data_IF_540203155891
#
_entry.id   IF_540203155891
#
_cell.length_a   1.000
_cell.length_b   1.000
_cell.length_c   1.000
_cell.angle_alpha   90.00
_cell.angle_beta   90.00
_cell.angle_gamma   90.00
#
_symmetry.space_group_name_H-M   'P 1'
#
loop_
_entity.id
_entity.type
_entity.pdbx_description
1 polymer ?
#
# COMPACT_ATOMS: atom_id res chain seq x y z
N UNK A 1 -14.05 -5.39 11.01
CA UNK A 1 -12.93 -6.22 9.79
C UNK A 1 -13.52 -5.46 8.91
N UNK A 2 -12.96 -4.98 8.12
CA UNK A 2 -12.83 -4.05 6.45
C UNK A 2 -12.94 -4.84 5.56
N UNK A 3 -14.30 -4.54 5.27
CA UNK A 3 -14.57 -5.54 3.88
C UNK A 3 -13.65 -5.06 2.81
N UNK A 4 -13.44 -3.89 2.55
CA UNK A 4 -13.05 -3.31 1.55
C UNK A 4 -11.67 -2.29 1.87
N UNK A 5 -10.54 -2.02 1.24
CA UNK A 5 -10.07 -0.92 1.27
C UNK A 5 -9.80 0.26 -0.33
N UNK A 6 -10.35 1.13 -0.38
CA UNK A 6 -9.53 1.96 -0.98
C UNK A 6 -8.59 2.82 -0.97
N UNK A 7 -7.62 3.09 -1.64
CA UNK A 7 -6.50 3.95 -1.69
C UNK A 7 -6.37 5.10 -3.14
N UNK A 8 -6.68 6.55 -2.36
CA UNK A 8 -6.24 6.79 -3.98
C UNK A 8 -5.28 8.46 -2.96
N UNK A 9 -4.19 8.42 -3.97
CA UNK A 9 -3.47 9.53 -3.95
C UNK A 9 -3.65 10.97 -4.92
N UNK A 10 -3.38 11.90 -4.25
CA UNK A 10 -3.49 13.39 -5.52
C UNK A 10 -2.37 13.84 -5.12
N UNK A 11 -1.92 14.67 -6.51
CA UNK A 11 -0.80 15.45 -6.21
C UNK A 11 -1.02 16.93 -5.77
N UNK A 12 -2.19 17.80 -5.22
CA UNK A 12 -2.71 18.70 -4.17
C UNK A 12 -3.03 17.99 -3.19
N UNK A 13 -2.65 19.05 -2.15
CA UNK A 13 -3.44 18.70 -0.82
C UNK A 13 -4.85 19.64 -0.98
N UNK A 14 -5.01 20.92 -1.43
CA UNK A 14 -6.09 21.26 -1.42
C UNK A 14 -7.24 20.76 -1.98
N UNK A 15 -6.94 20.28 -3.43
CA UNK A 15 -7.67 18.76 -4.12
C UNK A 15 -7.60 17.78 -3.52
N UNK A 16 -6.95 17.45 -2.73
CA UNK A 16 -7.10 16.30 -1.71
C UNK A 16 -7.91 16.30 -1.26
N UNK A 17 -8.23 17.47 -0.11
CA UNK A 17 -9.15 17.45 0.65
C UNK A 17 -10.46 17.44 0.58
N UNK A 18 -10.73 18.52 -1.36
CA UNK A 18 -12.21 18.42 -1.84
C UNK A 18 -12.42 17.12 -2.03
N UNK A 19 -11.40 15.98 -2.51
CA UNK A 19 -11.49 14.99 -3.23
C UNK A 19 -12.28 13.77 -2.17
N UNK A 20 -11.28 14.20 -0.79
CA UNK A 20 -12.15 13.48 0.45
C UNK A 20 -13.61 13.82 0.61
N UNK A 21 -13.80 15.01 0.67
CA UNK A 21 -15.20 15.23 0.99
C UNK A 21 -15.94 14.88 0.16
N UNK A 22 -15.87 14.60 -1.49
CA UNK A 22 -16.54 14.10 -2.57
C UNK A 22 -17.05 12.53 -2.56
N UNK A 23 -15.76 11.96 -2.14
CA UNK A 23 -15.54 10.35 -2.10
C UNK A 23 -16.88 10.12 -0.76
N UNK A 24 -17.02 10.74 0.33
CA UNK A 24 -17.53 10.57 1.38
C UNK A 24 -19.18 10.58 1.19
N UNK A 25 -19.20 12.26 0.76
CA UNK A 25 -20.68 12.23 -0.40
C UNK A 25 -21.29 11.53 -1.32
N UNK A 26 -20.34 10.62 -2.33
CA UNK A 26 -21.02 9.79 -2.93
C UNK A 26 -21.36 8.23 -3.20
N UNK A 27 -21.01 7.88 -2.16
CA UNK A 27 -21.02 6.73 -1.93
C UNK A 27 -20.95 6.26 -0.01
N UNK A 28 -21.91 5.31 0.40
CA UNK A 28 -21.63 4.83 2.43
C UNK A 28 -20.58 4.29 2.17
N UNK A 29 -19.29 4.76 2.40
CA UNK A 29 -18.31 4.55 2.84
C UNK A 29 -17.48 5.39 4.07
N UNK A 30 -16.97 4.80 4.91
CA UNK A 30 -16.42 5.54 6.29
C UNK A 30 -14.56 5.67 5.35
N UNK A 31 -14.04 7.02 6.31
CA UNK A 31 -12.91 7.73 6.15
C UNK A 31 -11.82 6.49 6.74
N UNK A 32 -11.29 6.33 6.67
CA UNK A 32 -10.03 5.28 7.62
C UNK A 32 -8.53 6.98 8.26
N UNK A 33 -7.90 6.96 6.76
CA UNK A 33 -7.37 7.97 7.13
C UNK A 33 -7.26 9.40 5.89
N UNK A 34 -7.28 10.44 5.69
CA UNK A 34 -6.89 11.70 4.88
C UNK A 34 -5.86 12.56 5.09
N UNK A 35 -5.20 12.58 4.56
CA UNK A 35 -3.68 13.18 5.05
C UNK A 35 -2.91 14.02 4.23
N UNK A 36 -1.73 15.13 3.75
CA UNK A 36 -0.85 15.04 3.76
C UNK A 36 0.31 14.03 3.62
N UNK A 37 0.91 13.93 2.48
CA UNK A 37 2.20 12.82 2.21
C UNK A 37 3.06 13.54 1.40
N UNK A 38 4.47 12.93 1.32
CA UNK A 38 5.42 13.44 0.71
C UNK A 38 5.31 13.04 -1.00
N UNK A 39 5.47 14.03 -2.04
CA UNK A 39 6.35 15.19 -1.81
C UNK A 39 4.93 16.16 -1.67
N UNK A 40 4.24 16.98 -1.36
CA UNK A 40 2.92 17.31 -1.54
C UNK A 40 1.98 16.86 -1.92
N UNK A 41 1.83 15.65 -1.71
CA UNK A 41 0.69 14.75 -1.95
C UNK A 41 -0.58 14.43 -1.07
N UNK A 42 -1.22 14.02 -1.52
CA UNK A 42 -2.92 14.08 -0.37
C UNK A 42 -3.37 12.63 -0.26
N UNK A 43 -2.83 11.62 0.46
CA UNK A 43 -3.30 9.95 1.02
C UNK A 43 -5.07 9.92 1.05
N UNK A 44 -5.64 9.52 0.92
CA UNK A 44 -6.68 9.47 1.20
C UNK A 44 -7.04 7.76 1.07
N UNK A 45 -7.45 7.04 2.49
CA UNK A 45 -7.66 5.74 2.62
C UNK A 45 -9.11 5.85 3.29
N UNK A 46 -10.02 4.69 2.23
CA UNK A 46 -11.37 4.35 2.92
C UNK A 46 -11.85 3.28 2.47
N UNK A 47 -13.11 2.97 3.74
CA UNK A 47 -13.35 1.05 3.89
C UNK A 47 -14.84 1.07 3.49
N UNK A 48 -15.23 0.02 3.25
CA UNK A 48 -16.58 -0.07 3.30
C UNK A 48 -17.44 -1.18 2.45
N UNK A 49 -18.01 -1.26 1.39
CA UNK A 49 -18.81 -2.57 0.95
C UNK A 49 -17.84 -2.64 -0.26
N UNK A 50 -17.34 -3.17 -1.61
CA UNK A 50 -16.51 -3.54 -1.95
C UNK A 50 -17.27 -2.33 -3.42
N UNK A 51 -18.37 -2.34 -3.63
CA UNK A 51 -19.19 -1.72 -4.59
C UNK A 51 -19.14 -0.26 -4.11
N UNK A 52 -18.87 0.12 -2.85
CA UNK A 52 -19.44 1.47 -2.18
C UNK A 52 -17.85 2.34 -2.47
N UNK A 53 -16.72 1.41 -1.63
CA UNK A 53 -15.45 1.94 -2.55
C UNK A 53 -15.34 1.85 -3.76
N UNK A 54 -16.18 0.92 -4.38
CA UNK A 54 -15.31 1.23 -5.73
C UNK A 54 -16.19 2.93 -6.62
N UNK A 55 -17.39 2.52 -5.97
CA UNK A 55 -18.09 4.15 -6.50
C UNK A 55 -17.42 5.51 -6.17
N UNK A 56 -16.83 5.47 -4.75
CA UNK A 56 -15.95 6.67 -4.41
C UNK A 56 -14.69 6.43 -5.10
N UNK A 57 -14.24 5.54 -4.95
CA UNK A 57 -13.12 5.51 -5.88
C UNK A 57 -13.21 6.23 -7.31
N UNK A 58 -14.09 5.38 -7.82
CA UNK A 58 -14.04 5.95 -9.47
C UNK A 58 -15.08 7.15 -10.00
N UNK A 59 -15.64 7.67 -8.47
CA UNK A 59 -16.32 9.19 -8.75
C UNK A 59 -15.03 10.38 -8.37
N UNK A 60 -13.68 10.01 -7.56
CA UNK A 60 -12.66 10.99 -6.92
C UNK A 60 -12.20 10.64 -8.46
N UNK A 61 -11.70 9.74 -8.95
CA UNK A 61 -10.96 9.76 -10.28
C UNK A 61 -11.29 10.57 -11.91
N UNK A 62 -12.80 10.23 -11.63
CA UNK A 62 -13.65 11.03 -12.64
C UNK A 62 -13.64 12.30 -12.77
N UNK A 63 -13.78 13.23 -11.37
CA UNK A 63 -13.74 14.70 -10.89
C UNK A 63 -12.52 15.51 -10.98
N UNK A 64 -11.18 14.21 -10.47
CA UNK A 64 -10.30 15.24 -10.13
C UNK A 64 -8.87 14.41 -11.14
N UNK A 65 -9.33 14.08 -12.08
CA UNK A 65 -8.53 13.35 -13.00
C UNK A 65 -7.48 13.44 -13.28
N UNK A 66 -6.89 14.97 -13.51
CA UNK A 66 -5.78 15.76 -13.96
C UNK A 66 -4.88 15.81 -12.35
N UNK A 67 -5.45 15.58 -11.32
CA UNK A 67 -4.99 15.52 -9.78
C UNK A 67 -4.80 14.47 -9.57
N UNK A 68 -5.20 12.79 -9.91
CA UNK A 68 -4.90 11.56 -8.69
C UNK A 68 -3.55 10.98 -9.80
N UNK A 69 -2.49 10.63 -9.01
CA UNK A 69 -1.37 10.29 -8.87
C UNK A 69 -1.42 8.10 -9.06
N UNK A 70 -2.41 8.07 -8.37
CA UNK A 70 -2.97 6.41 -8.33
C UNK A 70 -3.69 6.43 -7.34
N UNK A 71 -4.23 5.09 -7.65
CA UNK A 71 -5.53 4.13 -6.81
C UNK A 71 -5.45 3.10 -6.88
N UNK A 72 -6.17 2.30 -5.58
CA UNK A 72 -6.07 1.02 -5.65
C UNK A 72 -7.08 0.77 -4.74
N UNK A 73 -7.75 -0.44 -5.46
CA UNK A 73 -8.67 -0.83 -4.13
C UNK A 73 -9.00 -2.50 -4.11
N UNK A 74 -9.11 -2.45 -3.10
CA UNK A 74 -8.42 -4.21 -2.53
C UNK A 74 -10.00 -5.24 -1.59
N UNK A 75 -10.98 -5.45 -2.37
CA UNK A 75 -11.72 -6.18 -1.56
C UNK A 75 -11.09 -7.98 -0.93
N UNK A 76 -11.52 -7.73 0.42
CA UNK A 76 -11.07 -8.56 1.50
C UNK A 76 -9.28 -8.77 1.69
N UNK A 77 -8.95 -7.41 1.76
CA UNK A 77 -7.75 -6.89 2.48
C UNK A 77 -7.20 -7.83 3.82
N UNK A 78 -6.27 -8.47 3.46
CA UNK A 78 -5.06 -9.34 4.80
C UNK A 78 -5.20 -8.74 5.76
N UNK A 79 -5.11 -9.30 7.06
CA UNK A 79 -4.89 -8.52 8.46
C UNK A 79 -3.85 -8.33 8.56
N UNK A 80 -2.72 -8.61 7.89
CA UNK A 80 -1.01 -8.42 8.03
C UNK A 80 -1.21 -7.15 7.35
N UNK A 81 -1.63 -6.77 6.49
CA UNK A 81 -1.77 -5.53 5.43
C UNK A 81 -1.82 -3.99 6.50
N UNK A 82 -3.35 -4.53 6.85
CA UNK A 82 -3.98 -3.82 7.95
C UNK A 82 -3.12 -3.17 9.18
N UNK A 83 -2.75 -4.45 9.80
CA UNK A 83 -1.69 -4.04 10.95
C UNK A 83 -0.15 -3.52 10.62
N UNK A 84 0.23 -3.50 9.64
CA UNK A 84 1.37 -3.21 8.82
C UNK A 84 1.13 -1.35 9.09
N UNK A 85 0.13 -1.34 7.79
CA UNK A 85 -0.80 0.26 7.87
C UNK A 85 -0.61 0.99 9.03
N UNK A 86 -0.92 0.11 9.88
CA UNK A 86 -1.62 1.53 11.06
C UNK A 86 -0.16 1.12 12.06
N UNK A 87 1.16 0.19 11.79
CA UNK A 87 2.18 0.15 12.50
C UNK A 87 1.50 -1.12 13.71
N UNK A 88 1.15 -1.73 13.67
CA UNK A 88 0.46 -2.37 14.95
C UNK A 88 0.76 -4.07 14.59
N UNK A 89 1.66 -4.32 13.71
CA UNK A 89 2.46 -5.69 13.35
C UNK A 89 3.21 -5.68 14.19
N UNK A 90 3.68 -7.41 14.25
CA UNK A 90 4.97 -7.56 15.03
C UNK A 90 5.50 -8.13 14.37
N UNK A 91 6.40 -7.37 13.70
CA UNK A 91 7.39 -7.78 12.33
C UNK A 91 8.50 -8.83 13.14
N UNK A 92 8.72 -10.08 12.49
CA UNK A 92 9.59 -10.71 13.04
C UNK A 92 10.97 -10.77 12.44
N UNK A 93 11.76 -10.90 12.82
CA UNK A 93 12.77 -10.92 12.25
C UNK A 93 13.62 -12.12 12.04
N UNK A 94 13.20 -13.12 11.20
CA UNK A 94 13.45 -14.48 10.80
C UNK A 94 13.45 -14.58 9.19
N UNK A 95 14.09 -15.89 9.26
CA UNK A 95 14.73 -16.05 7.25
C UNK A 95 15.21 -14.99 6.67
N UNK A 96 14.60 -15.17 5.76
CA UNK A 96 15.00 -13.82 4.32
C UNK A 96 14.47 -12.73 4.23
N UNK A 97 14.98 -11.70 3.91
CA UNK A 97 14.63 -10.46 3.97
C UNK A 97 14.02 -10.11 2.41
N UNK A 98 13.15 -10.36 1.53
CA UNK A 98 12.39 -9.20 0.71
C UNK A 98 11.91 -7.61 0.68
N UNK A 99 12.24 -7.41 0.08
CA UNK A 99 11.61 -5.57 -0.50
C UNK A 99 11.18 -5.57 -1.45
N UNK A 100 9.90 -4.68 -1.61
CA UNK A 100 9.44 -3.93 -2.90
C UNK A 100 9.10 -2.46 -3.01
N UNK A 101 9.95 -1.69 -3.41
CA UNK A 101 9.79 -0.53 -3.66
C UNK A 101 8.66 0.24 -4.94
N UNK A 102 7.88 0.98 -4.39
CA UNK A 102 7.09 1.18 -5.59
C UNK A 102 6.96 3.12 -5.30
N UNK A 103 6.47 3.92 -6.83
CA UNK A 103 6.38 5.18 -6.76
C UNK A 103 5.23 5.56 -5.72
N UNK A 104 4.47 4.61 -5.26
CA UNK A 104 3.08 5.26 -4.83
C UNK A 104 2.69 4.80 -3.90
N UNK A 105 1.97 4.71 -2.56
CA UNK A 105 1.18 4.47 -0.93
C UNK A 105 0.74 3.75 -1.59
N UNK A 106 -0.46 3.65 -2.86
CA UNK A 106 -1.72 2.91 -3.18
C UNK A 106 -1.15 1.47 -3.99
N UNK A 107 -0.10 1.43 -4.73
CA UNK A 107 0.79 0.69 -5.45
C UNK A 107 1.22 -0.46 -3.91
N UNK A 108 2.12 0.12 -3.26
CA UNK A 108 2.54 -0.59 -2.03
C UNK A 108 2.02 -1.47 -0.87
N UNK A 109 0.67 -0.68 -0.42
CA UNK A 109 -0.57 -1.21 -0.29
C UNK A 109 -0.88 -2.76 -0.43
N UNK A 110 -1.33 -2.31 -2.29
CA UNK A 110 -1.82 -3.77 -2.92
C UNK A 110 -0.80 -4.45 -3.13
N UNK A 111 0.50 -4.20 -3.46
CA UNK A 111 1.97 -5.06 -3.58
C UNK A 111 2.11 -6.00 -2.22
N UNK A 112 1.95 -5.66 -0.72
CA UNK A 112 1.82 -6.20 0.44
C UNK A 112 0.65 -7.44 0.39
N UNK A 113 -0.39 -6.66 0.24
CA UNK A 113 -1.71 -7.81 -0.04
C UNK A 113 -1.93 -8.90 -0.88
N UNK A 114 -0.73 -8.60 -2.29
CA UNK A 114 -0.73 -9.84 -3.14
C UNK A 114 0.27 -10.77 -2.98
N UNK A 115 1.63 -10.37 -1.91
CA UNK A 115 2.52 -10.56 -1.67
C UNK A 115 2.02 -11.86 -0.41
N UNK A 116 1.48 -11.22 0.31
CA UNK A 116 1.31 -11.85 1.53
C UNK A 116 -0.19 -13.59 1.53
N UNK A 117 -0.87 -12.80 -0.06
CA UNK A 117 -1.76 -13.51 -0.39
C UNK A 117 -0.97 -14.90 -1.47
N UNK A 118 0.06 -14.82 -2.10
CA UNK A 118 0.97 -15.98 -2.87
C UNK A 118 1.48 -16.76 -2.15
N UNK A 119 2.40 -15.92 -0.95
CA UNK A 119 3.21 -16.89 -0.43
C UNK A 119 3.50 -17.23 1.24
N UNK A 120 3.64 -17.72 1.76
CA UNK A 120 3.74 -18.02 3.50
C UNK A 120 4.61 -16.62 3.81
N UNK A 121 4.35 -15.77 3.64
CA UNK A 121 5.56 -14.81 3.76
C UNK A 121 4.51 -13.63 5.75
N UNK A 122 5.69 -13.55 5.72
CA UNK A 122 5.47 -12.37 7.32
C UNK A 122 5.34 -10.52 6.46
N UNK A 123 4.82 -9.62 6.70
CA UNK A 123 4.80 -8.25 6.73
C UNK A 123 5.97 -8.14 7.63
N UNK A 124 7.02 -7.46 7.57
CA UNK A 124 7.86 -7.29 8.54
C UNK A 124 7.80 -5.50 8.65
N UNK A 125 7.20 -4.92 7.60
CA UNK A 125 7.50 -3.84 7.96
C UNK A 125 6.65 -2.98 6.29
N UNK A 126 5.88 -2.02 6.36
CA UNK A 126 5.15 -1.13 5.27
C UNK A 126 5.56 -0.09 5.91
N UNK A 127 5.98 0.85 4.81
CA UNK A 127 6.19 1.97 4.72
C UNK A 127 5.47 2.77 3.76
N UNK A 128 4.69 3.90 3.81
CA UNK A 128 4.06 5.10 2.87
C UNK A 128 4.11 6.07 3.05
N UNK A 129 4.62 6.62 2.08
CA UNK A 129 4.40 7.91 2.15
C UNK A 129 5.20 9.08 2.42
N UNK A 130 5.74 8.78 4.00
CA UNK A 130 6.51 9.80 4.56
C UNK A 130 7.67 9.52 4.84
N UNK A 131 8.75 10.46 4.62
CA UNK A 131 10.15 10.44 4.71
C UNK A 131 10.66 10.07 3.54
N UNK A 132 9.57 9.51 2.71
CA UNK A 132 10.18 8.49 1.36
C UNK A 132 10.15 9.19 0.02
N UNK A 133 9.77 10.82 -0.25
CA UNK A 133 9.95 10.75 -1.61
C UNK A 133 8.50 10.56 -1.80
N UNK A 134 7.24 10.24 -1.58
CA UNK A 134 6.09 9.72 -1.66
C UNK A 134 6.16 8.32 -2.33
N UNK A 135 7.52 7.53 -1.92
CA UNK A 135 7.54 6.20 -2.39
C UNK A 135 6.73 5.45 -1.48
N UNK A 136 6.61 3.99 -1.77
CA UNK A 136 6.41 2.71 -0.72
C UNK A 136 6.77 1.96 -0.83
N UNK A 137 7.21 1.50 0.71
CA UNK A 137 8.08 -0.11 0.51
C UNK A 137 7.62 -1.15 1.22
N UNK A 138 7.31 -2.13 0.78
CA UNK A 138 7.19 -3.52 1.39
C UNK A 138 8.16 -4.41 1.77
N UNK A 139 8.60 -4.88 3.04
CA UNK A 139 9.30 -5.52 3.53
C UNK A 139 8.40 -6.67 4.54
N UNK A 140 9.41 -8.12 3.70
CA UNK A 140 8.33 -9.17 3.93
C UNK A 140 9.51 -10.53 4.34
N UNK A 141 9.34 -10.90 5.12
CA UNK A 141 9.93 -11.93 5.57
C UNK A 141 9.67 -13.28 5.50
N UNK A 142 10.73 -14.55 5.96
CA UNK A 142 9.92 -15.84 5.71
C UNK A 142 11.53 -17.08 4.79
N UNK A 143 10.54 -17.74 4.55
CA UNK A 143 11.64 -18.91 4.04
C UNK A 143 11.87 -18.04 2.35
N UNK A 144 13.43 -18.23 1.95
CA UNK A 144 13.49 -17.78 0.65
C UNK A 144 12.55 -18.00 -0.93
N UNK A 145 12.40 -19.03 -0.51
CA UNK A 145 11.65 -19.53 -1.43
C UNK A 145 10.25 -18.49 -2.11
N UNK A 146 9.40 -18.71 -0.61
CA UNK A 146 8.13 -17.81 -0.27
C UNK A 146 8.68 -16.64 0.03
N UNK A 147 9.47 -15.88 0.02
CA UNK A 147 9.93 -14.64 -0.25
C UNK A 147 9.71 -14.19 -1.57
N UNK A 148 10.84 -15.30 -2.61
CA UNK A 148 11.28 -14.82 -4.21
C UNK A 148 10.01 -14.63 -4.38
N UNK A 149 8.93 -15.73 -4.40
CA UNK A 149 7.57 -15.98 -5.01
C UNK A 149 6.55 -14.68 -5.08
N UNK A 150 6.98 -14.19 -3.25
CA UNK A 150 5.70 -13.37 -3.07
C UNK A 150 6.67 -12.08 -3.63
N UNK A 151 8.04 -11.19 -3.79
CA UNK A 151 8.58 -9.90 -4.08
C UNK A 151 8.30 -10.08 -5.89
N UNK A 152 8.29 -11.11 -6.60
CA UNK A 152 7.78 -11.64 -8.28
C UNK A 152 6.36 -11.29 -8.09
N UNK A 153 5.67 -11.76 -7.37
CA UNK A 153 4.46 -11.62 -7.48
C UNK A 153 3.67 -10.06 -7.48
N UNK A 154 4.35 -9.56 -6.27
CA UNK A 154 4.19 -8.18 -5.81
C UNK A 154 4.57 -7.32 -7.05
N UNK A 155 5.71 -7.47 -7.27
CA UNK A 155 6.87 -6.89 -8.53
C UNK A 155 5.97 -6.86 -9.93
N UNK A 156 5.19 -7.94 -10.34
CA UNK A 156 5.04 -8.09 -11.33
C UNK A 156 3.67 -7.42 -11.35
N UNK A 157 2.98 -6.78 -10.29
CA UNK A 157 1.66 -5.86 -10.51
C UNK A 157 2.47 -4.52 -10.47
N UNK A 158 3.18 -4.41 -9.31
CA UNK A 158 3.91 -3.05 -9.55
C UNK A 158 4.35 -2.52 -11.40
N UNK A 159 4.89 -3.45 -12.01
CA UNK A 159 5.53 -2.93 -13.19
C UNK A 159 4.32 -2.96 -13.86
N UNK A 160 3.35 -3.51 -14.17
CA UNK A 160 2.04 -3.92 -14.78
C UNK A 160 1.43 -2.03 -14.75
N UNK A 161 2.01 -2.11 -13.83
CA UNK A 161 1.02 -0.15 -13.72
C UNK A 161 1.90 0.96 -13.64
N UNK A 162 3.13 0.12 -14.15
CA UNK A 162 5.07 1.22 -14.31
C UNK A 162 4.69 2.24 -12.79
N UNK A 163 4.59 1.27 -11.86
CA UNK A 163 4.63 1.97 -10.25
C UNK A 163 6.36 0.97 -9.38
N UNK A 164 6.50 0.17 -9.88
CA UNK A 164 8.03 -0.58 -9.58
C UNK A 164 9.09 0.18 -9.64
N UNK A 165 9.52 0.65 -8.58
CA UNK A 165 11.02 1.37 -7.88
C UNK A 165 11.94 0.55 -8.39
N UNK A 166 12.06 -0.65 -7.36
CA UNK A 166 12.49 -1.46 -7.28
C UNK A 166 12.53 -3.10 -5.89
N UNK A 167 13.22 -3.95 -6.55
CA UNK A 167 13.29 -4.93 -5.55
C UNK A 167 14.81 -5.33 -4.90
N UNK A 168 14.27 -6.17 -3.58
CA UNK A 168 15.74 -7.22 -3.31
C UNK A 168 15.12 -8.11 -2.93
N UNK A 169 16.17 -9.16 -2.75
CA UNK A 169 15.58 -10.22 -1.89
C UNK A 169 17.26 -10.91 -1.22
N UNK A 170 17.27 -11.12 -0.13
CA UNK A 170 18.56 -11.36 0.60
C UNK A 170 18.09 -12.81 1.46
N UNK A 171 19.09 -14.02 0.88
CA UNK A 171 18.32 -14.88 1.29
C UNK A 171 18.66 -15.07 2.89
N UNK A 172 19.87 -14.61 3.09
CA UNK A 172 20.85 -14.58 4.65
C UNK A 172 20.79 -12.89 5.12
N UNK A 173 20.03 -12.40 5.69
CA UNK A 173 20.75 -10.65 6.25
C UNK A 173 21.58 -10.75 7.24
N UNK A 174 22.62 -10.47 7.22
CA UNK A 174 23.52 -10.14 8.37
C UNK A 174 22.32 -9.47 9.83
N UNK A 175 22.98 -10.22 11.33
CA UNK A 175 22.13 -9.44 12.17
C UNK A 175 22.54 -8.15 12.21
N UNK A 176 23.47 -7.49 12.08
CA UNK A 176 23.46 -5.99 12.26
C UNK A 176 22.49 -5.31 11.29
N UNK A 177 22.42 -5.72 10.41
CA UNK A 177 21.38 -5.32 9.32
C UNK A 177 19.76 -5.46 9.90
N UNK A 178 19.56 -6.64 10.44
CA UNK A 178 18.34 -6.56 11.28
C UNK A 178 18.23 -5.33 12.15
N UNK A 179 19.54 -5.14 13.31
CA UNK A 179 19.26 -4.49 14.22
C UNK A 179 19.32 -2.53 13.69
N UNK A 180 19.29 -2.44 12.56
CA UNK A 180 19.14 -0.95 12.40
C UNK A 180 17.96 -0.91 11.06
N UNK A 181 17.10 -1.90 11.28
CA UNK A 181 15.53 -1.74 10.48
C UNK A 181 14.74 -2.13 11.28
#
# INVERSE_FOLDING_TARGET
MYKAIGVIELKSIPKGVEAADAALKSAGIDMVSAHPSCPGKYEIILTGSISNVTAAISHVKSRFDGYVIDSSIMGRIDEQVIKALFGTNTGERCGSLGLVETFSAASAIKAADIAVKTARVAIYDLRVSRGMGGKGVVMLTGDVGDVESAVEAAARYAKELATLSSTAVIAAPHEDLWRQM
#
